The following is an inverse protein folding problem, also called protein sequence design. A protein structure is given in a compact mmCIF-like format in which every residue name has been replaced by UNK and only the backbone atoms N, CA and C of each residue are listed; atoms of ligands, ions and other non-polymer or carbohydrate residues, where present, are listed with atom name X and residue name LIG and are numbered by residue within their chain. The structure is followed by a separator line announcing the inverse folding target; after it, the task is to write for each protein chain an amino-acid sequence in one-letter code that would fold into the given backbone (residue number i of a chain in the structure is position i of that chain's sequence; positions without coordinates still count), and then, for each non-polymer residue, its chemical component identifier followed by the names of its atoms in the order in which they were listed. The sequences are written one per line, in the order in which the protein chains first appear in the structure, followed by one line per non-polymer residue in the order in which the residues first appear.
data_IF_291072512668
#
_entry.id   IF_291072512668
#
_cell.length_a   1.000
_cell.length_b   1.000
_cell.length_c   1.000
_cell.angle_alpha   90.00
_cell.angle_beta   90.00
_cell.angle_gamma   90.00
#
_symmetry.space_group_name_H-M   'P 1'
#
loop_
_entity.id
_entity.type
_entity.pdbx_description
1 polymer ?
#
# COMPACT_ATOMS: atom_id res chain seq x y z
N UNK A 1 -66.18 19.36 9.70
CA UNK A 1 -65.54 19.27 10.40
C UNK A 1 -64.41 18.49 9.60
N UNK A 2 -63.15 19.49 9.10
CA UNK A 2 -62.12 19.03 8.06
C UNK A 2 -60.94 18.57 8.55
N UNK A 3 -60.82 17.34 8.53
CA UNK A 3 -59.39 16.50 9.04
C UNK A 3 -58.36 16.78 8.17
N UNK A 4 -57.64 17.50 8.62
CA UNK A 4 -56.02 17.62 7.79
C UNK A 4 -55.11 16.85 8.56
N UNK A 5 -54.87 15.68 7.26
CA UNK A 5 -53.87 14.86 7.71
C UNK A 5 -52.52 15.46 7.14
N UNK A 6 -51.95 16.18 7.70
CA UNK A 6 -49.99 16.38 7.87
C UNK A 6 -49.51 14.94 7.28
N UNK A 7 -49.05 15.06 6.40
CA UNK A 7 -47.89 13.91 6.21
C UNK A 7 -46.42 14.65 6.07
N UNK A 8 -45.63 13.97 7.28
CA UNK A 8 -44.23 14.59 7.97
C UNK A 8 -43.70 13.40 6.51
N UNK A 9 -43.27 14.22 5.76
CA UNK A 9 -41.73 13.50 4.67
C UNK A 9 -41.00 13.47 5.64
N UNK A 10 -40.47 12.53 6.19
CA UNK A 10 -38.93 12.36 6.63
C UNK A 10 -37.97 12.35 5.52
N UNK A 11 -37.21 13.26 5.51
CA UNK A 11 -36.25 13.15 4.31
C UNK A 11 -35.06 12.48 4.92
N UNK A 12 -34.64 11.28 4.95
CA UNK A 12 -33.49 10.60 5.16
C UNK A 12 -32.40 11.21 4.31
N UNK A 13 -31.42 11.98 4.97
CA UNK A 13 -30.52 12.16 4.33
C UNK A 13 -29.41 11.55 4.78
N UNK A 14 -28.63 10.45 3.98
CA UNK A 14 -28.13 9.80 3.98
C UNK A 14 -26.88 10.88 3.56
N UNK A 15 -26.16 10.93 4.86
CA UNK A 15 -24.64 11.54 4.72
C UNK A 15 -23.38 10.70 4.05
N UNK A 16 -23.10 10.25 2.85
CA UNK A 16 -22.20 10.08 2.35
C UNK A 16 -21.12 10.15 3.36
N UNK A 17 -20.77 9.09 4.41
CA UNK A 17 -19.23 9.61 5.20
C UNK A 17 -18.47 9.36 4.10
N UNK A 18 -17.95 10.18 3.52
CA UNK A 18 -16.37 10.45 2.92
C UNK A 18 -15.51 9.51 3.82
N UNK A 19 -14.94 8.18 3.57
CA UNK A 19 -14.03 7.58 4.31
C UNK A 19 -12.68 8.38 4.01
N UNK A 20 -12.49 8.90 5.35
CA UNK A 20 -11.22 9.70 5.15
C UNK A 20 -10.28 9.16 5.34
N UNK A 21 -9.50 10.07 4.03
CA UNK A 21 -7.99 9.63 2.99
C UNK A 21 -7.39 8.72 4.95
N UNK A 22 -6.79 8.22 4.83
CA UNK A 22 -5.85 7.65 6.16
C UNK A 22 -4.42 8.54 5.77
N UNK A 23 -4.13 8.60 7.15
CA UNK A 23 -2.59 9.59 7.25
C UNK A 23 -1.51 8.69 7.12
N UNK A 24 -0.87 8.39 5.94
CA UNK A 24 -0.03 7.32 6.31
C UNK A 24 1.57 7.98 6.51
N UNK A 25 0.85 9.15 7.06
CA UNK A 25 2.52 9.23 8.00
C UNK A 25 2.48 8.78 9.10
N UNK A 26 2.05 8.28 9.65
CA UNK A 26 1.37 7.60 10.96
C UNK A 26 2.04 6.60 10.61
N UNK A 27 2.33 5.68 9.72
CA UNK A 27 2.89 4.31 9.39
C UNK A 27 4.06 4.41 8.82
N UNK A 28 4.19 5.45 7.82
CA UNK A 28 5.86 5.91 7.02
C UNK A 28 6.35 7.27 8.01
N UNK A 29 6.70 7.58 9.00
CA UNK A 29 6.67 9.31 9.55
C UNK A 29 8.45 9.46 9.30
N UNK A 30 9.22 8.79 8.56
CA UNK A 30 10.25 9.05 7.95
C UNK A 30 9.86 9.27 6.26
N UNK A 31 8.89 9.64 5.95
CA UNK A 31 8.54 9.79 4.68
C UNK A 31 8.91 8.30 3.63
N UNK A 32 8.63 8.86 2.08
CA UNK A 32 9.15 7.36 1.34
C UNK A 32 10.53 8.36 0.48
N UNK A 33 11.45 7.16 0.02
CA UNK A 33 12.01 7.82 -1.14
C UNK A 33 12.01 6.81 -2.57
N UNK A 34 12.42 7.23 -3.67
CA UNK A 34 12.62 6.87 -4.83
C UNK A 34 14.15 6.13 -4.76
N UNK A 35 14.25 5.33 -6.48
CA UNK A 35 15.29 4.73 -6.38
C UNK A 35 16.74 5.29 -6.36
N UNK A 36 16.56 6.53 -6.50
CA UNK A 36 17.35 7.64 -6.44
C UNK A 36 17.89 7.85 -4.77
N UNK A 37 17.13 7.69 -4.02
CA UNK A 37 17.08 8.40 -2.45
C UNK A 37 16.53 9.64 -2.30
N UNK A 38 15.75 10.30 -3.53
CA UNK A 38 15.26 11.46 -3.48
C UNK A 38 13.65 11.08 -2.60
N UNK A 39 13.25 11.99 -1.90
CA UNK A 39 11.91 12.32 -1.07
C UNK A 39 10.67 11.95 -2.03
N UNK A 40 9.93 11.33 -1.92
CA UNK A 40 8.50 11.01 -2.13
C UNK A 40 7.60 11.70 -1.70
N UNK A 41 6.75 12.01 -1.76
CA UNK A 41 5.38 12.94 -0.99
C UNK A 41 4.36 11.88 -0.85
N UNK A 42 3.80 11.32 0.65
CA UNK A 42 3.02 10.74 0.97
C UNK A 42 1.82 10.62 0.53
N UNK A 43 1.42 12.22 -0.38
CA UNK A 43 0.05 12.09 -1.15
C UNK A 43 -0.17 11.48 -2.26
N UNK A 44 0.97 10.73 -2.69
CA UNK A 44 1.15 9.26 -3.84
C UNK A 44 0.32 8.80 -3.64
N UNK A 45 0.25 7.90 -2.30
CA UNK A 45 -0.61 7.06 -1.41
C UNK A 45 -2.04 7.16 -1.74
N UNK A 46 -2.35 8.37 -1.44
CA UNK A 46 -3.25 9.24 -0.88
C UNK A 46 -4.93 8.68 -2.23
N UNK A 47 -5.99 8.10 -1.95
CA UNK A 47 -7.03 7.41 -2.28
C UNK A 47 -6.44 6.08 -3.11
N UNK A 48 -5.63 5.01 -2.36
CA UNK A 48 -5.25 4.30 -2.95
C UNK A 48 -5.29 3.11 -2.54
N UNK A 49 -5.29 1.77 -2.53
CA UNK A 49 -5.32 0.69 -1.95
C UNK A 49 -3.31 0.44 -1.87
N UNK A 50 -2.94 0.01 -0.74
CA UNK A 50 -1.78 0.34 -0.56
C UNK A 50 -0.80 -0.94 -0.16
N UNK A 51 -0.20 -1.61 -1.00
CA UNK A 51 0.53 -2.59 -1.27
C UNK A 51 1.91 -2.24 -0.47
N UNK A 52 2.26 -2.92 1.04
CA UNK A 52 4.00 -3.32 1.75
C UNK A 52 4.22 -4.33 1.14
N UNK A 53 5.40 -4.06 0.13
CA UNK A 53 6.34 -5.41 -0.58
C UNK A 53 7.80 -5.46 0.69
N UNK A 54 7.85 -6.55 1.31
CA UNK A 54 8.74 -6.66 2.08
C UNK A 54 9.35 -7.81 1.27
N UNK A 55 10.74 -7.63 0.69
CA UNK A 55 11.48 -8.09 -0.03
C UNK A 55 13.03 -7.89 0.12
N UNK A 56 13.68 -8.83 -0.64
CA UNK A 56 15.59 -8.35 -0.62
C UNK A 56 15.76 -8.59 -1.82
N UNK A 57 16.87 -8.15 -2.50
CA UNK A 57 17.63 -8.54 -4.05
C UNK A 57 18.35 -10.11 -3.38
N UNK A 58 18.98 -10.34 -2.22
CA UNK A 58 19.29 -11.65 -2.46
C UNK A 58 19.02 -12.89 -2.28
N UNK A 59 17.47 -12.64 -1.84
CA UNK A 59 16.18 -13.73 -2.05
C UNK A 59 15.67 -14.14 -3.35
N UNK A 60 15.99 -15.92 -3.70
CA UNK A 60 15.64 -16.17 -4.95
C UNK A 60 14.38 -16.09 -5.31
N UNK A 61 13.17 -16.38 -3.89
CA UNK A 61 11.71 -16.37 -4.53
C UNK A 61 11.49 -14.78 -4.98
N UNK A 62 12.28 -13.75 -3.80
CA UNK A 62 11.58 -12.28 -4.08
C UNK A 62 11.92 -12.29 -5.26
N UNK A 63 13.53 -12.26 -6.28
CA UNK A 63 13.40 -12.08 -7.53
C UNK A 63 12.77 -12.62 -8.45
N UNK A 64 12.15 -13.78 -8.06
CA UNK A 64 10.95 -14.17 -9.40
C UNK A 64 9.41 -13.62 -9.34
N UNK A 65 9.50 -12.97 -7.99
CA UNK A 65 8.09 -12.43 -7.53
C UNK A 65 8.06 -10.64 -8.46
N UNK A 66 9.23 -10.44 -8.03
CA UNK A 66 9.21 -8.93 -8.40
C UNK A 66 8.75 -8.11 -9.97
N UNK A 67 9.31 -9.26 -10.93
CA UNK A 67 9.34 -8.64 -12.04
C UNK A 67 7.32 -9.15 -12.34
N UNK A 68 6.89 -9.78 -11.98
CA UNK A 68 5.20 -10.05 -11.54
C UNK A 68 4.77 -9.12 -11.18
N UNK A 69 4.60 -8.56 -10.00
CA UNK A 69 4.23 -8.07 -9.30
C UNK A 69 4.77 -5.85 -9.66
N UNK A 70 5.86 -5.87 -10.59
CA UNK A 70 5.56 -4.20 -11.23
C UNK A 70 4.93 -4.39 -12.82
N UNK A 71 4.92 -5.89 -13.38
CA UNK A 71 3.94 -5.64 -14.20
C UNK A 71 2.72 -5.55 -13.84
N UNK A 72 1.60 -6.07 -12.69
CA UNK A 72 0.72 -5.91 -12.36
C UNK A 72 0.60 -3.99 -11.90
N UNK A 73 1.33 -3.81 -10.65
CA UNK A 73 1.53 -2.22 -10.26
C UNK A 73 1.06 -1.33 -11.33
N UNK A 74 1.90 -1.66 -12.74
CA UNK A 74 1.86 -0.68 -13.79
C UNK A 74 0.39 -0.68 -14.26
N UNK A 75 -0.14 -1.91 -14.51
CA UNK A 75 -1.57 -2.05 -15.05
C UNK A 75 -2.31 -1.35 -14.49
N UNK A 76 -2.32 -1.36 -12.81
CA UNK A 76 -3.26 -0.64 -11.53
C UNK A 76 -3.03 0.14 -10.84
N UNK A 77 -1.85 1.31 -11.19
CA UNK A 77 -1.31 2.43 -10.80
C UNK A 77 -1.72 3.62 -10.66
N UNK A 78 -3.12 3.70 -11.02
CA UNK A 78 -4.42 4.22 -10.38
C UNK A 78 -5.32 3.71 -8.93
N UNK A 79 -4.91 2.55 -9.10
CA UNK A 79 -5.75 2.40 -7.62
C UNK A 79 -5.04 1.28 -7.14
N UNK A 80 -3.41 0.96 -7.06
CA UNK A 80 -2.64 0.60 -6.49
C UNK A 80 -1.37 1.75 -6.25
N UNK A 81 -1.24 2.17 -4.84
CA UNK A 81 0.47 1.90 -5.22
C UNK A 81 1.16 0.72 -3.78
N UNK A 82 2.63 0.97 -4.27
CA UNK A 82 3.33 -0.18 -3.50
C UNK A 82 4.33 0.89 -3.00
N UNK A 83 4.48 0.04 -1.31
CA UNK A 83 5.81 0.46 -0.57
C UNK A 83 6.82 -0.38 -0.77
N UNK A 84 8.12 -0.20 -0.85
CA UNK A 84 9.06 -1.48 -0.44
C UNK A 84 9.23 -1.33 0.77
N UNK A 85 9.58 -2.19 1.85
CA UNK A 85 10.42 -2.39 2.77
C UNK A 85 11.38 -3.03 2.24
N UNK A 86 12.76 -3.04 2.85
CA UNK A 86 13.81 -3.73 2.33
C UNK A 86 14.38 -4.42 3.10
N UNK A 87 15.11 -5.94 2.95
CA UNK A 87 15.50 -6.88 4.02
C UNK A 87 16.98 -6.89 3.43
N UNK A 88 17.22 -5.87 2.77
CA UNK A 88 18.68 -6.13 2.19
C UNK A 88 19.43 -5.90 3.30
N UNK A 89 21.16 -6.09 2.90
CA UNK A 89 22.31 -5.57 4.09
C UNK A 89 22.39 -4.15 4.10
N UNK A 90 22.41 -3.46 3.13
CA UNK A 90 22.54 -2.07 3.09
C UNK A 90 21.75 -1.13 1.88
N UNK A 91 21.48 0.58 2.45
CA UNK A 91 20.97 0.66 1.72
C UNK A 91 21.42 1.19 0.41
N UNK A 92 22.59 0.74 -0.37
CA UNK A 92 22.81 0.76 -1.83
C UNK A 92 22.37 -0.47 -2.28
N UNK A 93 22.35 -1.67 -1.89
CA UNK A 93 21.78 -3.02 -1.78
C UNK A 93 20.44 -2.17 -2.42
N UNK A 94 19.83 -2.03 -1.82
CA UNK A 94 18.30 -1.58 -1.59
C UNK A 94 17.98 -0.94 -2.92
N UNK A 95 18.81 0.16 -2.95
CA UNK A 95 18.45 1.09 -4.07
C UNK A 95 19.23 0.38 -5.70
N UNK A 96 20.08 -0.57 -5.56
CA UNK A 96 20.60 -1.34 -6.54
C UNK A 96 19.19 -2.36 -6.70
N UNK A 97 18.70 -2.72 -5.91
CA UNK A 97 17.37 -3.72 -6.51
C UNK A 97 16.50 -3.14 -6.66
N UNK A 98 16.17 -1.88 -6.21
CA UNK A 98 14.93 -1.01 -7.19
C UNK A 98 15.05 -0.67 -8.54
N UNK A 99 16.40 -0.51 -8.85
CA UNK A 99 16.94 -0.06 -10.15
C UNK A 99 16.85 -1.36 -10.87
N UNK A 100 17.73 -2.06 -10.43
CA UNK A 100 17.82 -3.93 -11.23
C UNK A 100 16.33 -3.97 -11.79
N UNK A 101 15.83 -4.00 -10.96
CA UNK A 101 14.22 -4.55 -10.76
C UNK A 101 13.09 -3.97 -11.90
N UNK A 102 13.59 -2.64 -11.61
CA UNK A 102 13.12 -1.23 -12.14
C UNK A 102 11.96 -1.09 -11.70
N UNK A 103 11.70 -1.40 -10.26
CA UNK A 103 10.83 -0.83 -9.38
C UNK A 103 9.82 0.11 -9.39
N UNK A 104 8.90 0.45 -10.04
CA UNK A 104 8.06 1.78 -10.23
C UNK A 104 7.54 2.36 -9.21
N UNK A 105 8.17 1.62 -8.02
CA UNK A 105 7.36 2.75 -7.00
C UNK A 105 8.60 2.88 -5.92
N UNK A 106 8.03 3.78 -4.78
CA UNK A 106 8.91 4.22 -3.50
C UNK A 106 9.55 3.44 -2.47
N UNK A 107 10.56 3.17 -1.55
CA UNK A 107 10.30 2.53 -0.59
C UNK A 107 10.17 3.47 0.34
N UNK A 108 9.97 2.83 1.40
CA UNK A 108 10.80 3.60 3.08
C UNK A 108 12.25 3.44 3.40
N UNK A 109 12.85 4.25 3.67
CA UNK A 109 13.91 4.92 4.23
C UNK A 109 14.60 3.56 4.63
N UNK A 110 16.02 2.95 4.24
CA UNK A 110 16.07 1.84 4.55
C UNK A 110 16.78 1.68 6.05
N UNK A 111 15.87 0.81 6.75
CA UNK A 111 16.33 0.40 8.42
C UNK A 111 15.30 1.21 9.13
N UNK A 112 14.22 2.40 8.65
CA UNK A 112 13.90 3.25 9.16
C UNK A 112 12.87 2.46 10.02
N UNK A 113 12.25 3.02 11.06
CA UNK A 113 11.37 2.66 12.37
C UNK A 113 9.96 2.11 11.26
N UNK A 114 9.68 3.04 10.44
CA UNK A 114 8.41 2.94 9.61
C UNK A 114 7.94 1.96 9.27
N UNK A 115 9.08 0.98 8.57
CA UNK A 115 9.19 0.01 7.76
C UNK A 115 9.34 -1.70 8.60
N UNK A 116 10.43 -1.25 9.21
CA UNK A 116 10.17 -2.43 10.60
C UNK A 116 8.93 -2.27 11.16
N UNK A 117 8.49 -1.00 11.77
CA UNK A 117 7.32 -1.45 12.69
C UNK A 117 6.21 -2.15 12.20
N UNK A 118 5.86 -1.27 10.95
CA UNK A 118 4.87 -2.52 9.92
C UNK A 118 4.97 -3.54 9.80
N UNK A 119 6.24 -3.99 9.21
CA UNK A 119 6.46 -5.78 9.57
C UNK A 119 6.37 -6.30 10.27
N UNK A 120 6.92 -6.09 11.69
CA UNK A 120 6.63 -6.13 13.13
C UNK A 120 5.35 -6.75 13.24
N UNK A 121 4.58 -5.30 13.61
CA UNK A 121 3.42 -5.29 13.74
C UNK A 121 2.50 -6.32 12.84
N UNK A 122 2.55 -6.67 11.53
CA UNK A 122 1.89 -7.43 10.72
C UNK A 122 2.63 -8.88 11.16
N UNK A 123 3.35 -9.30 11.44
CA UNK A 123 4.45 -11.07 12.14
C UNK A 123 4.72 -11.33 10.78
N UNK A 124 5.57 -10.55 9.97
CA UNK A 124 5.96 -10.46 8.59
C UNK A 124 7.60 -11.72 9.28
N UNK A 125 7.47 -12.88 9.12
CA UNK A 125 8.07 -14.06 9.44
C UNK A 125 9.28 -14.31 8.02
N UNK A 126 9.20 -13.86 7.06
CA UNK A 126 9.76 -14.02 5.91
C UNK A 126 9.47 -13.25 4.96
N UNK A 127 10.13 -13.67 3.33
CA UNK A 127 10.01 -12.63 2.64
C UNK A 127 10.09 -13.45 1.45
N UNK A 128 9.60 -13.40 0.26
CA UNK A 128 8.70 -11.90 0.01
C UNK A 128 7.29 -12.29 0.96
N UNK A 129 6.81 -10.97 1.35
CA UNK A 129 5.20 -11.06 1.58
C UNK A 129 5.21 -9.32 1.23
N UNK A 130 3.84 -9.34 0.82
CA UNK A 130 2.80 -8.23 0.16
C UNK A 130 2.19 -8.18 0.70
N UNK A 131 1.69 -7.24 1.97
CA UNK A 131 0.53 -6.69 2.78
C UNK A 131 0.07 -5.98 1.96
N UNK A 132 -1.72 -5.93 2.27
CA UNK A 132 -2.21 -4.93 1.56
C UNK A 132 -3.29 -3.94 2.35
N UNK A 133 -3.06 -2.92 2.31
CA UNK A 133 -3.53 -2.66 2.89
C UNK A 133 -4.83 -1.26 1.87
N UNK A 134 -6.16 -0.94 2.71
CA UNK A 134 -7.30 0.18 2.17
C UNK A 134 -6.96 1.25 2.36
N UNK A 135 -7.96 1.68 1.41
CA UNK A 135 -7.44 3.34 1.61
C UNK A 135 -7.88 4.17 3.11
N UNK A 136 -8.41 3.43 4.07
CA UNK A 136 -8.66 3.99 5.50
C UNK A 136 -7.19 3.49 6.30
N UNK A 137 -6.45 2.62 5.69
CA UNK A 137 -4.99 2.17 6.46
C UNK A 137 -5.65 0.45 7.17
N UNK A 138 -7.02 0.24 7.18
CA UNK A 138 -6.87 -1.27 7.19
C UNK A 138 -6.45 -2.14 6.65
N UNK A 139 -5.72 -3.72 7.30
CA UNK A 139 -4.97 -4.48 6.57
C UNK A 139 -6.25 -5.23 5.78
N UNK A 140 -6.32 -5.17 4.31
CA UNK A 140 -7.10 -6.54 4.05
C UNK A 140 -6.51 -7.60 3.72
N UNK A 141 -5.46 -7.66 3.41
CA UNK A 141 -5.18 -9.28 3.37
C UNK A 141 -3.14 -9.47 3.51
N UNK A 142 -2.45 -10.70 4.07
CA UNK A 142 -1.30 -10.31 4.01
C UNK A 142 -0.59 -11.26 2.97
N UNK A 143 -1.55 -11.94 2.18
CA UNK A 143 -1.23 -12.89 0.97
C UNK A 143 -1.59 -12.01 -0.33
N UNK A 144 -0.98 -10.94 -0.97
CA UNK A 144 -0.95 -9.79 -1.33
C UNK A 144 -0.45 -10.64 -2.84
N UNK A 145 0.67 -11.83 -2.44
CA UNK A 145 1.24 -12.32 -3.53
C UNK A 145 0.04 -12.97 -4.45
N UNK A 146 -0.99 -13.33 -4.30
CA UNK A 146 -2.01 -14.17 -4.65
C UNK A 146 -2.64 -12.81 -5.73
N UNK A 147 -2.17 -12.50 -6.68
CA UNK A 147 -2.09 -11.49 -7.68
C UNK A 147 -3.65 -11.35 -8.32
N UNK A 148 -4.06 -12.81 -8.28
CA UNK A 148 -5.64 -12.40 -8.70
C UNK A 148 -6.70 -12.15 -7.53
N UNK A 149 -6.07 -12.52 -6.75
CA UNK A 149 -7.39 -12.17 -5.32
C UNK A 149 -6.92 -11.06 -5.49
N UNK A 150 -5.70 -10.17 -5.51
CA UNK A 150 -5.20 -8.44 -5.20
C UNK A 150 -6.36 -7.77 -6.47
N UNK A 151 -6.20 -8.55 -7.21
CA UNK A 151 -7.33 -7.97 -8.84
C UNK A 151 -8.35 -7.60 -7.67
N UNK A 152 -9.05 -8.73 -7.82
CA UNK A 152 -10.72 -8.94 -7.21
C UNK A 152 -10.91 -7.31 -5.35
N UNK A 153 -9.84 -7.54 -5.21
CA UNK A 153 -9.81 -6.15 -4.07
C UNK A 153 -9.82 -4.87 -4.37
N UNK A 154 -8.73 -4.79 -5.74
CA UNK A 154 -8.98 -3.71 -6.34
C UNK A 154 -10.11 -3.47 -7.52
N UNK A 155 -10.79 -4.16 -7.58
CA UNK A 155 -11.96 -3.98 -8.20
C UNK A 155 -13.63 -3.62 -7.61
N UNK A 156 -13.48 -3.59 -6.18
CA UNK A 156 -14.50 -3.50 -4.92
C UNK A 156 -14.30 -1.81 -4.91
#
# INVERSE_FOLDING_TARGET
MKSFLASLSLLLCATLASAADFDWKTRFPQGLVDEAGKTVDLASLKGKTVAVYCSAHWCPPCRAFTPQLVKFANEHKTKLAVVFVSFDQSEEKMFGYMKEAKMPWSAVPFKSAGGQAIAKEQGVTGIPTLLVFGQDGQLLTKNGRDLAGLEKLLGK
#
